data_IF_197062369293
#
_entry.id   IF_197062369293
#
_cell.length_a   1.000
_cell.length_b   1.000
_cell.length_c   1.000
_cell.angle_alpha   90.00
_cell.angle_beta   90.00
_cell.angle_gamma   90.00
#
_symmetry.space_group_name_H-M   'P 1'
#
loop_
_entity.id
_entity.type
_entity.pdbx_description
1 polymer ?
#
# COMPACT_ATOMS: atom_id res chain seq x y z
N UNK A 1 -9.39 -8.10 10.52
CA UNK A 1 -10.35 -8.22 9.01
C UNK A 1 -9.27 -9.07 8.47
N UNK A 2 -9.72 -9.58 7.22
CA UNK A 2 -9.61 -10.73 6.29
C UNK A 2 -8.67 -9.47 5.36
N UNK A 3 -7.45 -10.03 5.07
CA UNK A 3 -6.28 -9.63 4.31
C UNK A 3 -6.31 -9.35 2.70
N UNK A 4 -7.18 -10.39 2.00
CA UNK A 4 -7.99 -10.15 1.07
C UNK A 4 -8.85 -9.97 0.50
N UNK A 5 -9.77 -9.58 1.77
CA UNK A 5 -10.99 -8.08 1.25
C UNK A 5 -10.24 -7.38 1.32
N UNK A 6 -9.65 -6.62 2.26
CA UNK A 6 -8.73 -5.49 2.47
C UNK A 6 -7.90 -5.02 1.12
N UNK A 7 -6.86 -5.87 0.77
CA UNK A 7 -6.43 -6.21 -0.35
C UNK A 7 -7.33 -5.76 -1.51
N UNK A 8 -8.45 -6.24 -1.73
CA UNK A 8 -9.65 -5.89 -2.91
C UNK A 8 -10.12 -4.59 -2.63
N UNK A 9 -10.13 -4.09 -1.63
CA UNK A 9 -10.27 -3.19 -1.35
C UNK A 9 -9.96 -1.78 -1.75
N UNK A 10 -8.36 -1.68 -1.15
CA UNK A 10 -7.81 -0.95 -1.44
C UNK A 10 -6.80 -0.93 -2.60
N UNK A 11 -6.60 -1.88 -3.55
CA UNK A 11 -6.46 -1.96 -4.87
C UNK A 11 -7.63 -1.27 -5.45
N UNK A 12 -8.36 -0.85 -5.57
CA UNK A 12 -9.39 -0.47 -6.16
C UNK A 12 -9.65 1.42 -5.97
N UNK A 13 -8.62 1.81 -5.43
CA UNK A 13 -8.25 3.12 -4.40
C UNK A 13 -7.02 3.38 -5.91
N UNK A 14 -6.36 2.79 -6.70
CA UNK A 14 -5.86 2.86 -7.54
C UNK A 14 -6.01 2.85 -8.76
N UNK A 15 -5.09 4.23 -9.76
CA UNK A 15 -5.98 4.20 -10.89
C UNK A 15 -5.52 2.84 -11.68
N UNK A 16 -5.84 2.37 -12.63
CA UNK A 16 -5.57 0.95 -13.47
C UNK A 16 -3.78 0.94 -13.75
N UNK A 17 -3.52 1.76 -14.39
CA UNK A 17 -1.86 2.21 -14.42
C UNK A 17 -1.29 3.42 -13.92
N UNK A 18 -0.06 3.46 -13.90
CA UNK A 18 0.59 4.68 -13.62
C UNK A 18 1.80 4.63 -14.21
N UNK A 19 2.28 5.92 -15.13
CA UNK A 19 3.14 6.14 -15.87
C UNK A 19 4.37 6.49 -14.73
N UNK A 20 5.16 5.79 -14.99
CA UNK A 20 6.91 5.67 -13.73
C UNK A 20 8.14 6.23 -14.87
N UNK A 21 7.43 7.26 -16.08
CA UNK A 21 9.06 7.44 -16.66
C UNK A 21 9.22 8.83 -15.81
N UNK A 22 8.70 9.62 -15.31
CA UNK A 22 9.09 10.58 -14.54
C UNK A 22 9.79 10.27 -13.07
N UNK A 23 10.66 8.65 -13.48
CA UNK A 23 11.31 8.66 -12.38
C UNK A 23 12.26 9.62 -11.91
N UNK A 24 12.75 9.64 -10.93
CA UNK A 24 14.23 10.30 -10.38
C UNK A 24 14.62 9.04 -9.60
N UNK A 25 16.20 9.10 -10.14
CA UNK A 25 16.70 7.74 -9.68
C UNK A 25 17.87 8.21 -9.19
N UNK A 26 17.93 8.15 -7.44
CA UNK A 26 19.68 8.78 -6.64
C UNK A 26 19.86 7.33 -5.97
N UNK A 27 21.23 6.74 -6.58
CA UNK A 27 21.49 5.34 -5.95
C UNK A 27 20.69 4.20 -6.71
N UNK A 28 21.51 3.07 -6.28
CA UNK A 28 20.62 1.79 -6.72
C UNK A 28 19.67 0.95 -6.15
N UNK A 29 19.33 2.33 -4.65
CA UNK A 29 17.59 2.04 -4.05
C UNK A 29 17.03 2.55 -3.66
N UNK A 30 16.94 3.86 -4.34
CA UNK A 30 16.46 5.18 -3.98
C UNK A 30 15.90 5.76 -5.54
N UNK A 31 14.83 5.20 -5.73
CA UNK A 31 13.62 6.01 -6.50
C UNK A 31 12.83 6.67 -6.16
N UNK A 32 12.30 8.05 -6.47
CA UNK A 32 10.92 9.02 -6.59
C UNK A 32 10.32 8.80 -7.32
N UNK A 33 8.96 8.23 -7.32
CA UNK A 33 7.86 8.20 -8.94
C UNK A 33 6.85 9.51 -8.22
N UNK A 34 7.03 10.67 -8.41
CA UNK A 34 5.84 11.70 -8.56
C UNK A 34 4.77 11.51 -8.96
N UNK A 35 4.44 10.81 -10.01
CA UNK A 35 3.32 10.59 -10.44
C UNK A 35 2.30 9.35 -9.97
N UNK A 36 3.42 8.71 -9.15
CA UNK A 36 3.02 7.18 -8.16
C UNK A 36 2.83 8.01 -6.78
N UNK A 37 3.15 8.80 -6.41
CA UNK A 37 3.04 9.89 -5.33
C UNK A 37 1.93 10.64 -4.70
N UNK A 38 1.57 10.87 -5.93
CA UNK A 38 0.09 11.73 -6.31
C UNK A 38 -0.73 10.55 -6.33
N UNK A 39 -0.53 9.39 -6.66
CA UNK A 39 -1.86 8.56 -6.88
C UNK A 39 -2.15 7.75 -5.33
N UNK A 40 -0.82 7.57 -4.63
CA UNK A 40 -0.88 7.68 -3.02
C UNK A 40 -1.74 8.70 -2.37
N UNK A 41 -1.54 10.16 -3.03
CA UNK A 41 -2.09 11.21 -2.13
C UNK A 41 -3.41 11.10 -2.33
N UNK A 42 -4.41 10.30 -3.26
CA UNK A 42 -5.55 10.26 -3.89
C UNK A 42 -6.02 8.80 -2.99
N UNK A 43 -5.37 7.97 -2.41
CA UNK A 43 -6.07 7.13 -1.98
C UNK A 43 -5.92 6.99 -0.39
N UNK A 44 -4.94 7.72 -0.07
CA UNK A 44 -5.30 8.02 1.43
C UNK A 44 -6.05 9.12 1.50
N UNK A 45 -6.11 10.08 0.76
CA UNK A 45 -7.54 10.98 1.05
C UNK A 45 -9.03 10.48 0.64
N UNK A 46 -8.68 9.64 0.33
CA UNK A 46 -10.28 8.59 0.31
C UNK A 46 -10.15 7.49 1.33
N UNK A 47 -9.30 6.93 2.51
CA UNK A 47 -9.40 6.86 3.62
C UNK A 47 -9.34 7.67 4.48
N UNK A 48 -8.94 8.41 4.32
CA UNK A 48 -8.81 9.85 5.80
C UNK A 48 -10.38 10.19 5.98
N UNK A 49 -10.70 9.85 7.56
CA UNK A 49 -11.96 9.87 7.99
C UNK A 49 -12.49 11.40 7.89
N UNK A 50 -13.60 11.88 7.17
CA UNK A 50 -14.07 13.10 6.66
C UNK A 50 -15.03 13.46 8.10
N UNK A 51 -14.19 14.32 9.04
CA UNK A 51 -15.04 14.73 10.03
C UNK A 51 -13.91 16.06 10.64
N UNK A 52 -14.56 17.26 11.27
CA UNK A 52 -14.04 18.21 11.65
C UNK A 52 -14.46 17.94 13.45
N UNK A 53 -14.26 17.42 14.09
CA UNK A 53 -14.14 16.96 15.26
C UNK A 53 -13.55 15.34 16.11
N UNK A 54 -12.23 15.75 16.92
CA UNK A 54 -11.59 14.91 17.59
C UNK A 54 -12.18 13.71 18.22
N UNK A 55 -12.77 12.55 17.67
CA UNK A 55 -12.74 11.10 17.81
C UNK A 55 -12.30 10.21 16.37
N UNK A 56 -10.94 10.16 16.53
CA UNK A 56 -10.88 9.01 15.69
C UNK A 56 -11.57 7.96 16.23
N UNK A 57 -12.36 7.43 15.63
CA UNK A 57 -12.20 5.59 15.30
C UNK A 57 -11.78 5.57 13.34
N UNK A 58 -10.65 5.86 13.79
CA UNK A 58 -10.01 5.20 12.25
C UNK A 58 -10.39 4.09 11.91
N UNK A 59 -10.50 3.97 11.00
CA UNK A 59 -10.51 2.80 9.87
C UNK A 59 -8.75 2.58 9.84
N UNK A 60 -8.07 2.17 10.97
CA UNK A 60 -7.04 1.78 10.84
C UNK A 60 -6.19 1.04 9.83
N UNK A 61 -7.54 -0.44 9.92
CA UNK A 61 -6.60 -1.13 8.93
C UNK A 61 -6.86 -0.82 7.06
N UNK A 62 -7.59 0.43 6.61
CA UNK A 62 -7.80 1.08 5.76
C UNK A 62 -6.34 2.16 5.02
N UNK A 63 -6.12 2.65 6.52
CA UNK A 63 -5.06 3.57 6.98
C UNK A 63 -3.66 2.82 6.16
N UNK A 64 -4.11 1.71 7.09
CA UNK A 64 -2.47 0.75 7.26
C UNK A 64 -2.45 0.14 6.44
N UNK A 65 -3.57 -0.43 5.04
CA UNK A 65 -3.49 -0.91 4.13
C UNK A 65 -2.96 -0.30 2.60
N UNK A 66 -3.43 1.06 2.83
CA UNK A 66 -3.64 2.05 1.76
C UNK A 66 -1.89 2.07 1.68
N UNK A 67 -1.19 2.47 2.56
CA UNK A 67 0.37 2.48 3.00
C UNK A 67 0.86 1.24 2.91
N UNK A 68 0.37 -0.39 3.21
CA UNK A 68 1.46 -1.22 2.62
C UNK A 68 1.46 -1.51 1.44
N UNK A 69 0.02 -1.30 0.84
CA UNK A 69 -0.32 -1.28 -0.42
C UNK A 69 0.93 -0.17 -1.26
N UNK A 70 1.09 1.00 -1.04
CA UNK A 70 1.57 1.69 -1.43
C UNK A 70 3.28 1.36 -1.65
N UNK A 71 3.71 0.95 -0.79
CA UNK A 71 5.00 -0.08 -0.36
C UNK A 71 5.43 -0.65 -1.51
N UNK A 72 4.31 -1.66 -1.41
CA UNK A 72 4.19 -2.31 -2.45
C UNK A 72 4.21 -2.73 -3.85
N UNK A 73 3.66 -1.37 -4.03
CA UNK A 73 3.79 -0.72 -5.19
C UNK A 73 4.94 0.09 -5.88
N UNK A 74 5.38 0.61 -4.56
CA UNK A 74 6.64 1.58 -5.19
C UNK A 74 8.27 0.50 -4.84
N UNK A 75 7.77 -0.72 -4.67
CA UNK A 75 8.98 -1.69 -5.03
C UNK A 75 8.42 -2.22 -6.44
N UNK A 76 7.30 -2.38 -7.01
CA UNK A 76 6.97 -2.89 -8.51
C UNK A 76 7.19 -1.89 -9.32
N UNK A 77 7.45 -0.62 -9.25
CA UNK A 77 7.52 0.57 -9.66
C UNK A 77 8.72 0.93 -10.15
N UNK A 78 10.11 0.71 -9.20
CA UNK A 78 10.91 0.41 -8.77
C UNK A 78 11.14 -0.77 -10.02
N UNK A 79 11.32 -1.85 -9.82
CA UNK A 79 11.69 -3.34 -10.46
C UNK A 79 11.37 -2.76 -12.01
N UNK A 80 9.92 -3.05 -12.18
CA UNK A 80 9.52 -2.29 -14.02
C UNK A 80 10.84 -1.25 -14.13
N UNK A 81 10.60 -0.37 -13.92
CA UNK A 81 11.77 1.04 -14.18
C UNK A 81 13.26 0.28 -14.57
N UNK A 82 14.11 -0.25 -13.37
CA UNK A 82 15.26 -0.95 -13.93
C UNK A 82 14.61 -1.96 -14.94
N UNK A 83 14.16 -2.48 -15.05
CA UNK A 83 14.00 -3.37 -16.33
C UNK A 83 13.12 -2.70 -17.71
N UNK A 84 13.46 -1.26 -18.03
CA UNK A 84 13.25 -0.54 -18.76
C UNK A 84 11.89 0.14 -19.08
N UNK A 85 11.06 -0.63 -18.05
CA UNK A 85 9.38 -0.15 -18.08
C UNK A 85 8.96 1.43 -18.18
N UNK A 86 8.00 2.03 -18.21
CA UNK A 86 7.74 2.98 -18.06
C UNK A 86 6.25 3.48 -17.53
N UNK A 87 5.78 2.21 -17.00
CA UNK A 87 4.00 1.90 -16.43
C UNK A 87 4.10 0.72 -15.60
N UNK A 88 3.57 0.90 -15.03
CA UNK A 88 3.04 -0.40 -13.80
C UNK A 88 1.77 -0.68 -13.65
N UNK A 89 0.91 -1.32 -13.41
CA UNK A 89 -0.23 -1.45 -13.65
C UNK A 89 -0.85 -1.72 -11.87
N UNK A 90 -1.69 -1.33 -11.35
CA UNK A 90 -2.13 -2.11 -10.01
C UNK A 90 -2.70 -3.62 -9.92
N UNK A 91 -2.53 -4.70 -10.70
CA UNK A 91 -2.26 -6.01 -10.71
C UNK A 91 -1.27 -6.10 -10.32
N UNK A 92 -0.33 -5.22 -11.15
CA UNK A 92 1.14 -5.70 -10.34
C UNK A 92 1.69 -5.97 -8.80
N UNK A 93 0.96 -5.10 -8.03
CA UNK A 93 0.94 -5.29 -7.09
C UNK A 93 0.33 -7.05 -6.21
N UNK A 94 0.72 -8.09 -5.91
CA UNK A 94 0.21 -9.18 -5.90
C UNK A 94 -0.57 -9.07 -3.89
N UNK A 95 -1.19 -9.75 -3.70
CA UNK A 95 -2.39 -10.06 -2.78
C UNK A 95 -0.79 -11.04 -1.02
N UNK A 96 0.39 -11.64 -2.18
CA UNK A 96 1.25 -11.97 -1.01
C UNK A 96 2.01 -10.75 -0.88
N UNK A 97 2.35 -10.07 -2.12
CA UNK A 97 3.24 -8.82 -1.46
C UNK A 97 2.57 -8.27 -0.49
N UNK A 98 1.41 -7.54 -0.67
CA UNK A 98 0.21 -6.81 0.13
C UNK A 98 0.47 -7.38 1.60
N UNK A 99 0.71 -8.65 1.81
CA UNK A 99 0.45 -9.63 3.11
C UNK A 99 1.73 -9.53 3.54
N UNK A 100 2.74 -9.71 2.93
CA UNK A 100 4.22 -9.14 3.26
C UNK A 100 4.29 -7.79 4.26
N UNK A 101 3.90 -6.93 3.39
CA UNK A 101 4.32 -5.39 4.07
C UNK A 101 2.98 -5.40 4.95
N UNK A 102 2.11 -5.88 4.99
CA UNK A 102 0.82 -6.06 6.05
C UNK A 102 1.49 -6.66 7.67
N UNK A 103 2.26 -7.55 7.15
CA UNK A 103 3.05 -8.44 8.18
C UNK A 103 3.87 -7.66 8.83
N UNK A 104 5.01 -6.77 8.10
CA UNK A 104 5.86 -6.06 8.47
C UNK A 104 5.48 -4.77 9.42
N UNK A 105 4.46 -4.28 8.77
CA UNK A 105 3.94 -2.77 9.46
C UNK A 105 2.88 -3.35 10.85
N UNK A 106 2.61 -4.37 10.74
CA UNK A 106 2.26 -4.94 11.97
C UNK A 106 3.05 -5.43 13.50
N UNK A 107 4.51 -5.45 12.72
CA UNK A 107 5.54 -6.21 13.56
C UNK A 107 6.49 -4.77 14.77
N UNK A 108 6.07 -3.56 14.08
CA UNK A 108 6.02 -2.80 14.58
C UNK A 108 5.23 -2.19 16.18
N UNK A 109 5.88 -1.80 17.09
CA UNK A 109 5.86 -1.57 18.39
C UNK A 109 4.26 -1.00 18.68
N UNK A 110 3.54 -1.18 19.61
CA UNK A 110 2.17 -0.73 19.39
C UNK A 110 0.95 -1.02 18.46
N UNK A 111 1.10 -1.91 17.85
CA UNK A 111 0.07 -3.06 17.31
C UNK A 111 -0.13 -4.29 17.46
N UNK A 112 -0.12 -4.48 18.73
CA UNK A 112 0.15 -5.97 19.32
C UNK A 112 -1.49 -6.60 19.09
N UNK A 113 -2.61 -5.76 19.42
CA UNK A 113 -3.48 -6.26 19.13
C UNK A 113 -4.41 -6.69 18.01
N UNK A 114 -3.97 -5.89 16.64
CA UNK A 114 -4.28 -5.73 15.33
C UNK A 114 -3.38 -7.39 14.40
N UNK A 115 -2.21 -7.08 15.32
CA UNK A 115 -1.49 -8.57 14.90
C UNK A 115 -2.23 -9.90 15.18
N UNK A 116 -2.67 -9.85 16.48
CA UNK A 116 -3.34 -11.21 16.31
C UNK A 116 -4.50 -11.38 15.99
N UNK A 117 -5.34 -10.39 15.63
CA UNK A 117 -6.58 -10.22 15.19
C UNK A 117 -6.34 -10.50 13.59
N UNK A 118 -5.49 -9.97 13.02
CA UNK A 118 -5.03 -9.82 11.52
C UNK A 118 -4.39 -11.77 11.65
N UNK A 119 -3.56 -12.13 12.57
CA UNK A 119 -3.15 -13.66 12.20
C UNK A 119 -4.56 -14.81 12.42
N UNK A 120 -5.21 -14.49 13.40
CA UNK A 120 -6.61 -15.43 13.79
C UNK A 120 -7.51 -15.08 12.48
N UNK A 121 -7.52 -13.73 11.70
CA UNK A 121 -8.06 -13.87 10.63
C UNK A 121 -7.74 -14.32 9.51
N UNK A 122 -6.21 -14.63 9.12
CA UNK A 122 -5.65 -15.01 8.17
C UNK A 122 -4.67 -16.18 8.20
N UNK A 123 -4.93 -16.91 9.59
CA UNK A 123 -4.35 -17.56 9.71
C UNK A 123 -4.52 -19.35 9.04
N UNK A 124 -4.16 -20.44 8.82
CA UNK A 124 -2.12 -20.79 8.20
C UNK A 124 -2.04 -21.51 6.95
N UNK A 125 -1.08 -21.03 6.12
CA UNK A 125 -0.75 -22.02 5.19
C UNK A 125 0.44 -22.58 5.46
#
# INVERSE_FOLDING_TARGET
MNAETLYRMVQQLWPERVDISDATISGSSRARFPKLSYAWDKAELAVEPVGVNYKRIQDSWRDLGVWCYFQAFHQCAHDNYMLGRREVQRSDVSLNDFKARMKAALAVEGWERERVLYEAANGQS
#
